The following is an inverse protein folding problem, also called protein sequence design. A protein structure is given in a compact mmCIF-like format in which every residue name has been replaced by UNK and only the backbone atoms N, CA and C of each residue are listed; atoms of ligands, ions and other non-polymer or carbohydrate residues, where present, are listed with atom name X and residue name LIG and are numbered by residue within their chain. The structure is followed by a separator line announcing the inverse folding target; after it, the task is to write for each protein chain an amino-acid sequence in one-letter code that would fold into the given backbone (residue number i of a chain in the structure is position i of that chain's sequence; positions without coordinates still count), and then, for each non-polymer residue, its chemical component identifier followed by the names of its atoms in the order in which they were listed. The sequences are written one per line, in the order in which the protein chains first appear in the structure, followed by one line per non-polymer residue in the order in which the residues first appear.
data_IF_667578988804
#
_entry.id   IF_667578988804
#
_cell.length_a   1.000
_cell.length_b   1.000
_cell.length_c   1.000
_cell.angle_alpha   90.00
_cell.angle_beta   90.00
_cell.angle_gamma   90.00
#
_symmetry.space_group_name_H-M   'P 1'
#
loop_
_entity.id
_entity.type
_entity.pdbx_description
1 polymer ?
#
# COMPACT_ATOMS: atom_id res chain seq x y z
N UNK A 1 -25.07 5.06 13.87
CA UNK A 1 -24.48 4.54 12.55
C UNK A 1 -22.99 4.01 13.16
N UNK A 2 -22.17 4.56 13.69
CA UNK A 2 -20.66 3.98 14.20
C UNK A 2 -20.64 2.64 14.89
N UNK A 3 -21.48 1.89 15.25
CA UNK A 3 -22.08 0.59 15.89
C UNK A 3 -21.71 -0.17 15.01
N UNK A 4 -22.28 0.02 13.79
CA UNK A 4 -22.41 -1.06 12.97
C UNK A 4 -21.17 -1.83 12.20
N UNK A 5 -19.95 -0.31 12.14
CA UNK A 5 -18.96 -0.88 11.13
C UNK A 5 -18.01 -1.63 11.90
N UNK A 6 -18.13 -1.70 13.35
CA UNK A 6 -17.33 -2.73 13.95
C UNK A 6 -17.30 -4.09 14.01
N UNK A 7 -18.55 -4.39 13.72
CA UNK A 7 -19.57 -6.10 13.51
C UNK A 7 -19.42 -6.42 12.08
N UNK A 8 -18.80 -5.70 11.40
CA UNK A 8 -18.87 -6.04 9.76
C UNK A 8 -18.12 -7.04 9.58
N UNK A 9 -18.96 -8.35 8.61
CA UNK A 9 -18.40 -9.24 7.58
C UNK A 9 -17.37 -8.98 6.62
N UNK A 10 -16.45 -9.80 6.74
CA UNK A 10 -15.45 -9.59 5.35
C UNK A 10 -16.85 -9.90 4.74
N UNK A 11 -17.26 -10.34 4.03
CA UNK A 11 -18.38 -10.98 2.98
C UNK A 11 -18.86 -9.24 2.55
N UNK A 12 -20.12 -9.30 4.11
CA UNK A 12 -20.45 -7.38 3.59
C UNK A 12 -19.53 -6.72 3.02
N UNK A 13 -18.05 -6.15 3.36
CA UNK A 13 -17.18 -5.66 2.81
C UNK A 13 -16.55 -5.99 1.45
N UNK A 14 -16.90 -7.40 1.29
CA UNK A 14 -16.52 -8.11 -0.14
C UNK A 14 -17.40 -7.92 -1.25
N UNK A 15 -18.76 -7.82 -0.87
CA UNK A 15 -19.98 -7.56 -1.47
C UNK A 15 -20.29 -6.07 -1.98
N UNK A 16 -20.43 -5.06 -1.00
CA UNK A 16 -20.67 -4.11 -1.41
C UNK A 16 -20.14 -2.71 -1.23
N UNK A 17 -18.61 -2.76 -0.55
CA UNK A 17 -17.12 -2.35 -0.58
C UNK A 17 -16.39 -2.52 -1.94
N UNK A 18 -16.11 -0.95 -2.13
CA UNK A 18 -15.85 -0.06 -3.33
C UNK A 18 -14.14 0.17 -3.50
N UNK A 19 -13.43 0.10 -4.12
CA UNK A 19 -12.10 0.33 -4.50
C UNK A 19 -11.76 0.63 -5.76
N UNK A 20 -11.31 1.92 -5.40
CA UNK A 20 -11.11 2.65 -6.96
C UNK A 20 -9.87 2.53 -7.42
N UNK A 21 -9.72 1.97 -8.51
CA UNK A 21 -8.70 2.12 -9.36
C UNK A 21 -8.90 3.50 -10.67
N UNK A 22 -7.46 4.31 -10.30
CA UNK A 22 -7.10 5.09 -11.37
C UNK A 22 -6.14 4.39 -12.63
N UNK A 23 -7.06 4.25 -13.85
CA UNK A 23 -6.22 4.26 -15.23
C UNK A 23 -5.48 5.40 -15.33
N UNK A 24 -4.32 5.36 -15.74
CA UNK A 24 -3.48 6.05 -16.84
C UNK A 24 -3.57 5.52 -17.86
N UNK A 25 -4.03 6.46 -19.25
CA UNK A 25 -3.69 6.48 -20.21
C UNK A 25 -1.95 7.59 -20.16
N UNK A 26 -1.05 7.12 -21.24
CA UNK A 26 0.50 7.84 -21.33
C UNK A 26 0.35 9.21 -21.86
N UNK A 27 -1.10 9.51 -22.50
CA UNK A 27 -1.50 10.74 -22.95
C UNK A 27 -2.37 11.56 -23.02
N UNK A 28 -4.00 10.54 -21.95
CA UNK A 28 -4.70 11.27 -22.05
C UNK A 28 -5.59 11.35 -20.50
N UNK A 29 -6.40 12.04 -19.73
CA UNK A 29 -7.07 12.38 -18.76
C UNK A 29 -7.43 11.00 -17.98
N UNK A 30 -6.72 11.23 -16.68
CA UNK A 30 -6.68 10.23 -15.97
C UNK A 30 -8.37 9.32 -15.90
N UNK A 31 -8.48 8.41 -16.00
CA UNK A 31 -9.64 8.11 -15.97
C UNK A 31 -10.34 7.28 -13.88
N UNK A 32 -10.83 7.24 -13.36
CA UNK A 32 -11.07 6.75 -12.40
C UNK A 32 -12.04 5.75 -12.09
N UNK A 33 -12.24 4.86 -11.79
CA UNK A 33 -12.80 4.05 -11.57
C UNK A 33 -12.91 3.49 -10.64
N UNK A 34 -14.72 3.08 -9.79
CA UNK A 34 -14.61 2.56 -8.59
C UNK A 34 -15.60 1.07 -9.43
N UNK A 35 -15.17 0.01 -8.85
CA UNK A 35 -15.19 -1.82 -8.76
C UNK A 35 -15.46 -2.65 -7.66
N UNK A 36 -16.50 -3.13 -7.17
CA UNK A 36 -16.45 -3.32 -6.01
C UNK A 36 -15.34 -4.58 -5.95
N UNK A 37 -14.99 -4.86 -4.64
CA UNK A 37 -13.90 -6.10 -4.47
C UNK A 37 -14.47 -7.40 -5.45
N UNK A 38 -15.66 -8.07 -5.26
CA UNK A 38 -15.71 -9.14 -6.25
C UNK A 38 -15.19 -9.49 -7.50
N UNK A 39 -15.80 -7.82 -8.17
CA UNK A 39 -15.50 -7.76 -9.75
C UNK A 39 -14.20 -7.07 -10.43
N UNK A 40 -13.26 -7.18 -9.11
CA UNK A 40 -11.75 -6.59 -9.41
C UNK A 40 -10.59 -7.31 -10.33
N UNK A 41 -11.09 -9.04 -10.29
CA UNK A 41 -10.92 -9.84 -11.28
C UNK A 41 -11.12 -9.64 -12.91
N UNK A 42 -12.44 -9.67 -12.50
CA UNK A 42 -13.20 -9.31 -14.09
C UNK A 42 -12.53 -7.99 -14.97
N UNK A 43 -12.20 -6.98 -13.60
CA UNK A 43 -11.69 -5.55 -14.49
C UNK A 43 -10.35 -5.41 -14.61
N UNK A 44 -9.93 -6.14 -13.99
CA UNK A 44 -8.23 -6.32 -14.22
C UNK A 44 -7.85 -7.71 -16.01
N UNK A 45 -8.60 -8.45 -15.67
CA UNK A 45 -8.94 -9.00 -16.92
C UNK A 45 -9.14 -8.23 -18.38
N UNK A 46 -9.86 -7.60 -18.36
CA UNK A 46 -10.59 -6.53 -19.46
C UNK A 46 -9.53 -5.48 -19.98
N UNK A 47 -8.37 -5.46 -18.88
CA UNK A 47 -7.51 -3.80 -19.54
C UNK A 47 -5.92 -4.81 -19.08
N UNK A 48 -5.99 -5.98 -19.41
CA UNK A 48 -4.87 -6.83 -19.35
C UNK A 48 -3.76 -6.85 -20.58
N UNK A 49 -4.09 -6.76 -21.78
CA UNK A 49 -3.61 -6.28 -22.82
C UNK A 49 -3.13 -4.96 -23.07
N UNK A 50 -3.80 -4.32 -22.56
CA UNK A 50 -3.42 -2.57 -22.15
C UNK A 50 -2.59 -2.26 -21.12
N UNK A 51 -2.39 -2.85 -20.29
CA UNK A 51 -1.06 -2.82 -18.92
C UNK A 51 -0.58 -3.44 -19.68
N UNK A 52 0.13 -4.69 -20.98
CA UNK A 52 0.70 -4.98 -21.23
C UNK A 52 1.66 -4.77 -22.35
N UNK A 53 0.79 -3.82 -23.22
CA UNK A 53 1.57 -2.95 -24.21
C UNK A 53 2.21 -1.84 -23.84
N UNK A 54 1.92 -1.37 -22.03
CA UNK A 54 2.51 -0.41 -21.35
C UNK A 54 1.48 1.14 -21.82
N UNK A 55 0.22 0.95 -22.60
CA UNK A 55 -1.05 1.55 -22.33
C UNK A 55 -1.49 2.43 -21.23
N UNK A 56 -1.64 1.55 -20.64
CA UNK A 56 -2.31 1.73 -19.67
C UNK A 56 -1.17 1.46 -18.21
N UNK A 57 -1.28 2.29 -17.28
CA UNK A 57 -1.03 1.87 -15.69
C UNK A 57 -1.90 2.07 -14.84
N UNK A 58 -2.21 1.26 -13.62
CA UNK A 58 -3.37 1.16 -12.62
C UNK A 58 -2.47 1.60 -11.42
N UNK A 59 -3.23 2.51 -10.65
CA UNK A 59 -3.05 2.63 -9.40
C UNK A 59 -4.29 2.34 -8.41
N UNK A 60 -4.30 2.21 -7.21
CA UNK A 60 -5.50 1.62 -6.60
C UNK A 60 -5.00 2.22 -5.45
N UNK A 61 -6.18 3.12 -4.67
CA UNK A 61 -6.44 3.54 -3.15
C UNK A 61 -5.72 2.46 -2.06
N UNK A 62 -5.28 3.03 -0.95
CA UNK A 62 -4.84 1.78 -0.17
C UNK A 62 -5.99 1.27 0.65
N UNK A 63 -7.30 1.71 0.33
CA UNK A 63 -8.50 1.74 1.25
C UNK A 63 -9.69 1.31 0.36
N UNK A 64 -10.85 0.28 0.99
CA UNK A 64 -12.26 0.34 0.74
C UNK A 64 -12.81 1.28 0.94
N UNK A 65 -13.83 1.50 -0.06
CA UNK A 65 -15.34 2.69 0.67
C UNK A 65 -16.12 1.66 0.64
N UNK A 66 -16.43 1.86 2.13
CA UNK A 66 -17.76 0.97 2.62
C UNK A 66 -18.81 2.10 2.59
N UNK A 67 -19.63 2.94 1.93
CA UNK A 67 -20.82 2.97 2.19
C UNK A 67 -19.78 5.02 3.18
N UNK A 68 -18.71 5.40 2.48
CA UNK A 68 -18.62 6.26 3.10
C UNK A 68 -17.15 6.16 3.94
N UNK A 69 -17.23 4.90 4.60
CA UNK A 69 -15.83 4.74 5.61
C UNK A 69 -15.25 4.09 5.08
N UNK A 70 -13.79 4.49 5.23
CA UNK A 70 -12.71 3.83 4.52
C UNK A 70 -12.08 2.87 5.30
N UNK A 71 -11.69 1.26 4.63
CA UNK A 71 -11.13 0.28 5.85
C UNK A 71 -9.91 0.15 4.56
N UNK A 72 -9.01 0.71 5.51
CA UNK A 72 -7.68 1.00 4.98
C UNK A 72 -6.59 -1.17 4.49
N UNK A 73 -6.63 -0.68 3.36
CA UNK A 73 -5.42 -2.22 3.41
C UNK A 73 -3.89 -1.67 3.24
N UNK A 74 -3.24 -2.58 3.87
CA UNK A 74 -1.80 -2.31 4.63
C UNK A 74 -1.11 -2.39 3.05
N UNK A 75 -0.93 -1.50 2.39
CA UNK A 75 -0.19 -1.36 1.31
C UNK A 75 0.61 -0.39 1.45
N UNK A 76 1.73 -0.79 1.93
CA UNK A 76 3.09 0.28 2.29
C UNK A 76 4.18 0.68 0.88
N UNK A 77 4.27 1.90 0.99
CA UNK A 77 5.81 2.03 -0.13
C UNK A 77 6.69 2.25 1.47
N UNK A 78 7.75 1.25 0.89
CA UNK A 78 9.04 1.68 2.09
C UNK A 78 10.44 2.08 0.78
N UNK A 79 10.94 2.73 1.38
CA UNK A 79 11.79 3.40 0.51
C UNK A 79 12.43 4.74 1.93
N UNK A 80 13.90 4.46 1.14
CA UNK A 80 14.87 5.45 2.22
C UNK A 80 14.34 7.04 2.43
N UNK A 81 14.26 6.96 3.56
CA UNK A 81 13.87 8.75 3.82
C UNK A 81 14.13 9.22 3.08
N UNK A 82 15.27 9.95 2.88
CA UNK A 82 16.68 10.73 3.02
C UNK A 82 17.72 10.65 1.14
N UNK A 83 18.16 9.14 1.31
CA UNK A 83 18.60 8.66 -0.19
C UNK A 83 17.96 7.55 -0.86
N UNK A 84 16.57 7.59 -1.03
CA UNK A 84 16.06 6.67 -1.70
C UNK A 84 15.82 7.31 -3.56
N UNK A 85 16.71 8.51 -3.65
CA UNK A 85 16.80 8.52 -5.54
C UNK A 85 18.42 8.13 -5.88
N UNK A 86 19.14 7.79 -5.17
CA UNK A 86 20.40 8.26 -5.50
C UNK A 86 20.80 6.09 -6.19
N UNK A 87 20.11 5.54 -5.21
CA UNK A 87 20.76 4.17 -5.44
C UNK A 87 19.46 3.13 -5.08
N UNK A 88 19.19 2.42 -5.51
CA UNK A 88 18.62 1.25 -4.99
C UNK A 88 19.19 0.14 -3.89
N UNK A 89 20.08 0.56 -3.49
CA UNK A 89 20.54 0.16 -2.69
C UNK A 89 19.84 0.44 -0.88
N UNK A 90 19.98 1.80 -0.67
CA UNK A 90 19.40 1.82 0.25
C UNK A 90 17.97 1.86 0.49
N UNK A 91 16.93 1.78 -0.74
CA UNK A 91 15.92 0.86 -0.12
C UNK A 91 15.90 -0.33 -0.08
N UNK A 92 17.11 -1.05 -0.70
CA UNK A 92 16.67 -2.74 -0.33
C UNK A 92 17.21 -3.23 0.91
N UNK A 93 18.29 -1.98 1.70
CA UNK A 93 18.53 -2.13 3.47
C UNK A 93 17.41 -2.13 4.18
N UNK A 94 16.87 -0.78 3.76
CA UNK A 94 15.36 -0.53 4.30
C UNK A 94 14.28 -1.31 4.70
N UNK A 95 14.28 -1.99 3.09
CA UNK A 95 12.99 -3.63 3.03
C UNK A 95 13.26 -4.42 3.75
N UNK A 96 14.54 -4.84 3.95
CA UNK A 96 15.34 -6.10 4.75
C UNK A 96 15.15 -5.73 6.26
N UNK A 97 15.65 -4.53 6.74
CA UNK A 97 15.53 -3.84 8.00
C UNK A 97 13.78 -4.17 8.21
N UNK A 98 13.01 -3.39 7.65
CA UNK A 98 11.64 -3.59 7.77
C UNK A 98 11.13 -4.76 7.56
N UNK A 99 11.01 -5.94 7.05
CA UNK A 99 11.23 -7.49 6.78
C UNK A 99 11.40 -8.04 8.00
N UNK A 100 12.86 -8.09 8.55
CA UNK A 100 13.07 -8.36 9.63
C UNK A 100 12.06 -8.04 11.19
N UNK A 101 12.05 -6.60 10.94
CA UNK A 101 11.18 -6.30 12.19
C UNK A 101 9.45 -6.49 11.78
N UNK A 102 8.81 -7.08 10.84
CA UNK A 102 7.59 -7.52 10.19
C UNK A 102 8.01 -9.13 10.83
N UNK A 103 8.85 -9.87 10.87
CA UNK A 103 9.51 -11.06 11.12
C UNK A 103 9.40 -11.88 12.56
N UNK A 104 9.71 -10.76 13.14
CA UNK A 104 10.17 -10.28 14.43
C UNK A 104 8.50 -10.39 15.18
N UNK A 105 7.36 -9.56 14.45
CA UNK A 105 6.31 -9.32 15.11
C UNK A 105 5.66 -10.38 14.78
N UNK A 106 6.12 -11.69 13.65
CA UNK A 106 4.79 -12.79 13.21
C UNK A 106 4.02 -12.41 11.98
N UNK A 107 4.57 -10.98 10.99
CA UNK A 107 3.75 -10.32 10.08
C UNK A 107 4.34 -10.51 9.18
N UNK A 108 5.45 -11.48 8.65
CA UNK A 108 5.65 -12.30 7.73
C UNK A 108 4.91 -13.03 6.50
N UNK A 109 3.24 -13.78 7.28
CA UNK A 109 3.10 -14.44 6.82
C UNK A 109 1.57 -13.67 5.57
N UNK A 110 1.47 -13.92 4.52
CA UNK A 110 1.06 -13.24 3.54
C UNK A 110 1.73 -12.27 3.13
N UNK A 111 2.55 -11.91 3.12
CA UNK A 111 3.21 -10.37 3.08
C UNK A 111 3.73 -10.39 1.32
N UNK A 112 3.28 -9.81 1.19
CA UNK A 112 3.88 -9.91 -0.51
C UNK A 112 4.87 -8.18 -1.02
N UNK A 113 5.69 -8.58 -1.30
CA UNK A 113 6.61 -7.87 -1.67
C UNK A 113 7.27 -7.52 -3.37
N UNK A 114 6.67 -6.65 -3.41
CA UNK A 114 6.94 -5.48 -4.66
C UNK A 114 8.05 -4.96 -4.79
N UNK A 115 8.90 -5.23 -6.17
CA UNK A 115 9.93 -4.60 -6.12
C UNK A 115 9.50 -3.15 -7.61
N UNK A 116 9.87 -2.14 -6.94
CA UNK A 116 8.95 -0.57 -8.08
C UNK A 116 9.83 0.75 -8.61
N UNK A 117 11.11 -0.38 -9.50
CA UNK A 117 11.78 0.42 -10.40
C UNK A 117 13.19 1.35 -8.73
N UNK A 118 12.69 1.66 -8.55
CA UNK A 118 13.24 2.34 -7.48
C UNK A 118 13.19 1.98 -6.26
N UNK A 119 11.82 1.88 -5.49
CA UNK A 119 11.34 1.73 -3.89
C UNK A 119 10.72 0.15 -4.06
N UNK A 120 10.08 0.11 -2.99
CA UNK A 120 9.30 -0.94 -2.46
C UNK A 120 8.07 -1.10 -2.47
N UNK A 121 7.51 -2.27 -2.34
CA UNK A 121 5.81 -2.29 -1.80
C UNK A 121 5.68 -3.43 -1.21
N UNK A 122 5.39 -3.28 0.11
CA UNK A 122 4.47 -4.32 1.19
C UNK A 122 3.26 -4.18 1.16
N UNK A 123 2.57 -5.69 1.15
CA UNK A 123 1.14 -5.88 0.66
C UNK A 123 0.85 -6.54 1.60
N UNK A 124 -0.43 -6.81 2.07
CA UNK A 124 -0.94 -7.84 2.51
C UNK A 124 -2.59 -8.45 1.87
N UNK A 125 -3.21 -9.11 1.60
CA UNK A 125 -4.32 -9.58 1.43
C UNK A 125 -5.57 -9.22 2.83
N UNK A 126 -5.44 -8.66 3.10
CA UNK A 126 -6.22 -8.29 4.34
C UNK A 126 -6.81 -6.83 4.30
N UNK A 127 -7.91 -6.44 4.95
CA UNK A 127 -8.05 -5.27 5.37
C UNK A 127 -8.19 -4.88 6.71
N UNK A 128 -7.68 -3.77 7.02
CA UNK A 128 -7.77 -3.22 8.74
C UNK A 128 -8.59 -3.28 8.79
N UNK A 129 -9.52 -3.71 10.50
CA UNK A 129 -10.75 -3.66 10.51
C UNK A 129 -11.38 -1.93 11.32
N UNK A 130 -12.14 -1.30 10.83
CA UNK A 130 -12.78 -0.23 11.24
C UNK A 130 -12.34 1.00 12.29
N UNK A 131 -12.55 -0.25 13.45
CA UNK A 131 -11.93 0.37 14.93
C UNK A 131 -10.88 0.59 15.01
N UNK A 132 -9.94 0.09 14.14
CA UNK A 132 -8.16 0.22 14.50
C UNK A 132 -7.65 1.03 13.33
N UNK A 133 -8.58 1.21 12.49
CA UNK A 133 -8.45 2.41 11.33
C UNK A 133 -7.31 3.59 11.60
N UNK A 134 -7.75 4.42 12.87
CA UNK A 134 -7.07 5.43 13.21
C UNK A 134 -4.97 4.61 13.86
N UNK A 135 -5.15 3.74 14.54
CA UNK A 135 -4.22 2.81 14.96
C UNK A 135 -3.17 2.72 14.45
N UNK A 136 -3.70 1.96 12.96
CA UNK A 136 -3.03 1.94 11.59
C UNK A 136 -2.10 3.06 11.07
N UNK A 137 -3.47 4.31 10.92
CA UNK A 137 -2.64 5.47 10.38
C UNK A 137 -1.46 6.09 11.44
N UNK A 138 -1.55 5.66 12.76
CA UNK A 138 -0.41 6.55 13.53
C UNK A 138 0.89 5.45 13.33
N UNK A 139 0.24 4.33 13.11
CA UNK A 139 1.77 3.22 13.12
C UNK A 139 2.46 3.52 11.39
N UNK A 140 1.72 3.68 10.75
CA UNK A 140 2.38 3.90 9.24
C UNK A 140 3.11 5.19 9.81
N UNK A 141 3.22 5.88 10.53
CA UNK A 141 3.86 7.36 10.75
C UNK A 141 5.03 7.04 12.02
N UNK A 142 5.03 6.09 12.66
CA UNK A 142 6.30 5.98 13.57
C UNK A 142 7.56 5.06 12.96
N UNK A 143 8.34 5.95 12.43
CA UNK A 143 9.14 5.88 12.00
C UNK A 143 10.63 5.24 12.87
N UNK A 144 9.99 5.43 14.11
CA UNK A 144 11.61 5.24 15.11
C UNK A 144 10.92 3.36 15.18
N UNK A 145 9.91 2.66 14.93
CA UNK A 145 9.81 1.29 14.80
C UNK A 145 9.52 1.31 13.32
N UNK A 146 9.02 1.74 12.85
CA UNK A 146 8.64 1.15 11.58
C UNK A 146 9.63 1.76 10.29
N UNK A 147 10.91 1.75 10.47
CA UNK A 147 11.70 2.94 9.72
C UNK A 147 11.76 2.74 7.85
N UNK A 148 11.01 3.81 7.24
CA UNK A 148 11.18 3.75 5.80
C UNK A 148 9.61 3.52 5.48
N UNK A 149 8.52 3.34 6.32
CA UNK A 149 7.48 4.00 5.64
C UNK A 149 7.35 5.00 5.14
N UNK A 150 6.41 5.35 3.99
CA UNK A 150 6.20 6.42 3.42
C UNK A 150 5.11 6.85 4.40
N UNK A 151 4.06 7.71 4.95
CA UNK A 151 2.68 7.59 4.59
C UNK A 151 2.10 8.62 4.19
N UNK A 152 2.60 9.04 3.04
CA UNK A 152 1.85 9.87 2.25
C UNK A 152 0.82 9.19 1.48
N UNK A 153 1.03 8.08 0.97
CA UNK A 153 -0.25 7.12 0.04
C UNK A 153 -1.37 7.41 0.76
N UNK A 154 -1.14 7.27 2.63
CA UNK A 154 -2.58 6.76 3.24
C UNK A 154 -3.10 8.13 3.91
N UNK A 155 -2.38 9.40 3.23
CA UNK A 155 -2.80 10.70 3.47
C UNK A 155 -4.07 10.72 2.62
N UNK A 156 -4.96 10.64 2.71
CA UNK A 156 -5.99 11.49 2.22
C UNK A 156 -6.72 10.35 0.87
N UNK A 157 -8.10 11.04 0.21
CA UNK A 157 -9.28 10.15 -0.59
C UNK A 157 -8.00 9.99 -2.30
N UNK A 158 -6.98 11.32 -1.97
CA UNK A 158 -6.66 11.33 -3.63
C UNK A 158 -5.60 10.40 -3.75
N UNK A 159 -5.22 9.70 -2.91
CA UNK A 159 -3.74 9.05 -3.02
C UNK A 159 -4.06 7.64 -3.50
N UNK A 160 -2.90 7.56 -4.61
CA UNK A 160 -3.22 5.87 -5.36
C UNK A 160 -1.83 5.75 -5.22
N UNK A 161 -1.49 4.14 -5.30
CA UNK A 161 -0.51 3.46 -5.32
C UNK A 161 -0.63 3.11 -6.39
N UNK A 162 0.20 2.81 -7.07
CA UNK A 162 1.15 2.36 -8.40
C UNK A 162 1.22 0.84 -7.71
N UNK A 163 0.17 -0.19 -8.25
CA UNK A 163 -0.34 -1.54 -8.10
C UNK A 163 0.22 -2.83 -9.42
N UNK A 164 0.01 -1.75 -10.96
CA UNK A 164 0.40 -2.68 -12.31
C UNK A 164 1.03 -1.62 -12.95
N UNK A 165 2.11 -1.23 -13.54
CA UNK A 165 2.21 -0.06 -14.66
C UNK A 165 3.59 -1.06 -15.52
N UNK A 166 3.70 -0.30 -16.41
CA UNK A 166 4.94 -0.26 -17.61
C UNK A 166 5.04 0.88 -17.87
N UNK A 167 6.05 1.68 -17.41
CA UNK A 167 6.51 2.75 -17.86
C UNK A 167 7.60 2.75 -19.24
N UNK A 168 6.81 2.62 -20.46
CA UNK A 168 8.21 2.19 -21.46
C UNK A 168 9.33 3.46 -21.46
N UNK A 169 10.04 2.91 -22.38
CA UNK A 169 12.01 3.36 -22.55
C UNK A 169 11.47 4.78 -23.02
N UNK A 170 10.63 5.35 -23.96
CA UNK A 170 10.85 6.15 -23.85
C UNK A 170 10.53 7.29 -23.13
N UNK A 171 10.22 7.41 -21.75
CA UNK A 171 9.75 7.99 -21.02
C UNK A 171 10.72 8.04 -19.55
N UNK A 172 11.33 7.29 -19.56
CA UNK A 172 12.02 6.73 -18.21
C UNK A 172 14.08 7.32 -18.46
N UNK A 173 14.27 8.42 -19.34
CA UNK A 173 15.61 8.56 -19.82
C UNK A 173 16.15 7.26 -20.43
N UNK A 174 17.37 7.28 -20.97
CA UNK A 174 18.05 6.56 -21.81
C UNK A 174 17.47 4.80 -22.37
N UNK A 175 17.66 4.78 -23.09
CA UNK A 175 17.27 3.38 -24.03
C UNK A 175 17.42 2.05 -23.12
N UNK A 176 18.04 2.21 -21.98
CA UNK A 176 18.79 1.24 -21.16
C UNK A 176 17.52 0.57 -19.57
N UNK A 177 17.02 1.95 -19.54
CA UNK A 177 15.82 1.76 -18.16
C UNK A 177 14.42 1.18 -18.42
N UNK A 178 14.43 0.15 -19.30
CA UNK A 178 12.67 -0.31 -18.54
C UNK A 178 12.46 -0.87 -17.43
N UNK A 179 11.38 -0.20 -16.83
CA UNK A 179 11.28 -0.64 -14.97
C UNK A 179 9.62 -0.72 -14.92
N UNK A 180 9.51 -1.81 -14.01
CA UNK A 180 8.45 -2.39 -13.97
C UNK A 180 8.26 -2.57 -12.56
N UNK A 181 6.85 -3.72 -12.16
CA UNK A 181 6.64 -3.91 -10.64
C UNK A 181 7.15 -5.45 -10.82
N UNK A 182 7.72 -5.64 -10.35
CA UNK A 182 8.18 -7.25 -9.84
C UNK A 182 7.80 -7.74 -8.38
N UNK A 183 7.00 -8.64 -8.46
CA UNK A 183 6.57 -9.11 -6.90
C UNK A 183 7.49 -10.88 -7.08
N UNK A 184 7.84 -10.58 -5.69
CA UNK A 184 9.03 -11.36 -5.62
C UNK A 184 7.76 -12.96 -4.99
N UNK A 185 8.07 -14.20 -5.77
CA UNK A 185 7.42 -15.33 -4.84
C UNK A 185 7.31 -15.60 -3.75
N UNK A 186 8.49 -15.22 -2.59
CA UNK A 186 8.34 -15.27 -1.49
C UNK A 186 8.91 -13.86 -0.83
N UNK A 187 8.65 -13.65 0.14
CA UNK A 187 9.09 -11.90 0.49
C UNK A 187 10.39 -12.30 1.34
N UNK A 188 10.49 -13.59 2.03
CA UNK A 188 12.31 -13.92 2.69
C UNK A 188 13.13 -13.47 1.20
N UNK A 189 12.59 -13.92 -0.18
CA UNK A 189 13.49 -13.77 -1.13
C UNK A 189 14.54 -12.44 -0.94
N UNK A 190 13.55 -11.05 0.26
CA UNK A 190 14.35 -9.90 0.20
C UNK A 190 15.48 -10.03 0.73
N UNK A 191 16.07 -10.74 2.09
CA UNK A 191 16.93 -11.34 2.20
C UNK A 191 18.06 -11.03 1.85
N UNK A 192 18.12 -12.48 0.84
CA UNK A 192 19.16 -12.19 -0.62
C UNK A 192 19.23 -11.41 -1.61
N UNK A 193 18.62 -10.35 -1.57
CA UNK A 193 18.41 -9.58 -2.83
C UNK A 193 19.64 -8.59 -3.08
N UNK A 194 20.40 -8.79 -4.03
CA UNK A 194 21.43 -7.42 -4.16
C UNK A 194 21.45 -6.57 -5.20
N UNK A 195 21.80 -5.15 -5.23
CA UNK A 195 21.77 -4.23 -6.37
C UNK A 195 21.41 -5.15 -7.59
N UNK A 196 22.32 -5.95 -8.07
CA UNK A 196 22.51 -6.44 -9.44
C UNK A 196 21.22 -7.02 -9.56
N UNK A 197 20.79 -7.74 -8.72
CA UNK A 197 19.67 -8.85 -8.91
C UNK A 197 18.09 -7.66 -8.77
N UNK A 198 18.33 -7.25 -8.09
CA UNK A 198 16.89 -5.85 -7.83
C UNK A 198 17.00 -5.37 -9.36
N UNK A 199 17.73 -4.93 -10.20
CA UNK A 199 17.86 -4.04 -11.07
C UNK A 199 17.35 -4.91 -12.38
N UNK A 200 17.94 -6.24 -12.23
CA UNK A 200 17.00 -7.24 -13.21
C UNK A 200 15.94 -7.80 -13.01
N UNK A 201 15.49 -7.75 -12.37
CA UNK A 201 14.11 -7.79 -11.99
C UNK A 201 13.02 -7.12 -12.35
N UNK A 202 13.54 -5.81 -11.76
CA UNK A 202 12.32 -4.78 -12.45
C UNK A 202 12.99 -4.26 -13.92
N UNK A 203 13.81 -4.61 -14.09
CA UNK A 203 14.12 -3.99 -15.95
C UNK A 203 13.06 -4.96 -16.95
N UNK A 204 12.54 -4.23 -18.08
CA UNK A 204 11.51 -5.28 -18.90
C UNK A 204 10.53 -4.16 -18.98
N UNK A 205 10.02 -5.19 -19.76
CA UNK A 205 8.14 -5.04 -19.84
C UNK A 205 7.56 -6.30 -19.19
N UNK A 206 6.88 -5.96 -18.28
CA UNK A 206 6.35 -6.98 -17.41
C UNK A 206 5.97 -7.92 -17.66
N UNK A 207 5.84 -9.37 -17.04
CA UNK A 207 5.41 -10.39 -17.56
C UNK A 207 4.15 -10.81 -16.84
N UNK A 208 3.25 -10.46 -18.37
CA UNK A 208 1.79 -10.88 -18.13
C UNK A 208 1.15 -11.44 -17.40
N UNK A 209 1.63 -13.19 -17.61
CA UNK A 209 1.10 -13.76 -17.27
C UNK A 209 1.45 -14.18 -15.41
N UNK A 210 2.16 -13.43 -14.77
CA UNK A 210 2.95 -13.23 -13.75
C UNK A 210 1.83 -12.18 -12.90
N UNK A 211 0.83 -11.05 -13.85
CA UNK A 211 -0.16 -10.53 -12.84
C UNK A 211 -0.65 -11.53 -12.24
N UNK A 212 -2.01 -12.21 -13.29
CA UNK A 212 -2.77 -12.78 -12.52
C UNK A 212 -2.77 -14.01 -11.56
N UNK A 213 -1.23 -13.96 -11.13
CA UNK A 213 -0.90 -14.90 -9.93
C UNK A 213 -0.98 -14.49 -8.58
N UNK A 214 0.09 -12.57 -8.65
CA UNK A 214 -0.18 -11.83 -7.90
C UNK A 214 -1.39 -10.99 -7.20
N UNK A 215 -2.27 -10.95 -8.23
CA UNK A 215 -3.46 -10.18 -7.84
C UNK A 215 -4.22 -10.44 -6.50
N UNK A 216 -4.56 -12.30 -6.41
CA UNK A 216 -4.66 -12.50 -5.42
C UNK A 216 -4.30 -12.35 -4.16
N UNK A 217 -3.19 -11.98 -4.17
CA UNK A 217 -1.90 -11.52 -2.83
C UNK A 217 -2.17 -10.17 -2.81
N UNK A 218 -2.46 -9.41 -3.48
CA UNK A 218 -2.23 -7.55 -3.15
C UNK A 218 -4.62 -7.26 -3.00
N UNK A 219 -5.25 -8.38 -3.10
CA UNK A 219 -6.63 -8.16 -2.54
C UNK A 219 -6.77 -8.77 -1.81
N UNK A 220 -7.74 -7.69 -0.75
CA UNK A 220 -8.47 -8.19 0.23
C UNK A 220 -9.37 -9.62 0.30
N UNK A 221 -8.93 -10.55 1.20
CA UNK A 221 -9.67 -11.63 0.76
C UNK A 221 -10.53 -12.31 2.42
N UNK A 222 -9.64 -11.35 3.25
CA UNK A 222 -10.23 -11.75 5.09
C UNK A 222 -9.88 -10.26 5.92
N UNK A 223 -10.21 -10.31 6.90
CA UNK A 223 -9.88 -8.74 8.10
C UNK A 223 -8.11 -9.46 8.10
N UNK A 224 -7.20 -8.85 8.68
CA UNK A 224 -6.03 -8.67 9.22
C UNK A 224 -6.09 -9.69 10.58
N UNK A 225 -4.94 -10.56 10.82
CA UNK A 225 -4.79 -11.46 11.65
C UNK A 225 -4.35 -10.84 12.98
N UNK A 226 -4.78 -11.79 13.85
CA UNK A 226 -4.79 -11.25 15.28
C UNK A 226 -3.16 -10.66 15.73
N UNK A 227 -2.21 -11.17 15.14
CA UNK A 227 -1.09 -10.59 15.45
C UNK A 227 -0.94 -9.20 15.00
N UNK A 228 -1.33 -8.87 13.91
CA UNK A 228 -1.19 -7.50 13.63
C UNK A 228 -2.19 -6.71 14.44
N UNK A 229 -3.55 -6.93 14.76
CA UNK A 229 -4.53 -6.38 15.95
C UNK A 229 -3.81 -5.90 16.98
N UNK A 230 -2.81 -6.68 17.33
CA UNK A 230 -2.04 -7.01 19.06
C UNK A 230 -0.93 -5.64 18.61
N UNK A 231 -0.23 -5.37 17.82
CA UNK A 231 0.42 -4.63 17.25
C UNK A 231 -0.20 -3.10 16.82
N UNK A 232 -1.67 -3.56 16.40
CA UNK A 232 -2.30 -1.61 16.59
C UNK A 232 -3.12 -1.64 18.03
N UNK A 233 -3.23 -2.49 18.68
CA UNK A 233 -3.84 -2.33 20.14
C UNK A 233 -2.70 -1.40 20.47
N UNK A 234 -1.50 -1.64 20.52
CA UNK A 234 -0.49 -0.68 20.96
C UNK A 234 -0.56 0.60 21.04
N UNK A 235 -1.03 0.88 19.56
CA UNK A 235 -1.48 2.91 18.85
C UNK A 235 -2.69 2.70 19.53
N UNK A 236 -3.48 1.80 19.66
CA UNK A 236 -5.33 2.39 20.00
C UNK A 236 -4.80 2.77 21.49
N UNK A 237 -4.04 2.31 22.78
CA UNK A 237 -3.87 2.25 24.04
C UNK A 237 -3.49 3.93 24.00
N UNK A 238 -2.51 4.16 22.91
CA UNK A 238 -1.87 5.37 23.09
C UNK A 238 -2.78 6.44 22.65
N UNK A 239 -3.54 6.37 21.86
CA UNK A 239 -4.66 7.27 20.84
C UNK A 239 -5.39 7.29 22.49
N UNK A 240 -5.87 6.58 22.95
CA UNK A 240 -6.91 6.78 24.40
C UNK A 240 -6.11 7.48 25.33
N UNK A 241 -4.97 7.39 25.39
CA UNK A 241 -4.11 7.79 26.70
C UNK A 241 -4.16 9.39 26.11
N UNK A 242 -3.94 9.67 25.28
CA UNK A 242 -3.99 11.49 24.63
C UNK A 242 -5.19 11.94 24.41
N UNK A 243 -6.09 11.19 24.10
CA UNK A 243 -7.55 11.55 24.58
C UNK A 243 -7.53 12.19 25.50
N UNK A 244 -7.12 10.92 27.02
CA UNK A 244 -7.70 11.71 27.89
C UNK A 244 -6.95 12.74 28.58
N UNK A 245 -5.78 13.02 28.16
CA UNK A 245 -4.50 14.49 28.90
C UNK A 245 -5.33 15.59 28.75
N UNK A 246 -6.54 16.40 29.31
CA UNK A 246 -7.08 17.42 29.22
C UNK A 246 -5.75 18.95 29.14
N UNK A 247 -5.97 19.27 27.58
CA UNK A 247 -4.88 20.24 27.87
C UNK A 247 -5.75 21.26 27.90
N UNK A 248 -4.76 22.11 29.10
CA UNK A 248 -5.52 23.45 29.43
C UNK A 248 -5.65 24.39 27.85
N UNK A 249 -6.86 24.83 27.71
CA UNK A 249 -7.17 25.93 26.89
C UNK A 249 -6.66 26.91 27.36
N UNK A 250 -5.71 27.91 26.45
CA UNK A 250 -5.26 29.02 27.66
C UNK A 250 -6.38 30.06 27.16
N UNK A 251 -6.51 31.15 28.43
CA UNK A 251 -7.54 31.62 28.59
C UNK A 251 -7.23 32.02 27.08
N UNK A 252 -8.38 32.43 25.99
CA UNK A 252 -8.29 33.71 25.40
C UNK A 252 -8.71 35.31 25.96
N UNK A 253 -7.60 36.14 26.01
CA UNK A 253 -7.47 37.36 25.86
C UNK A 253 -8.31 37.75 24.81
N UNK A 254 -9.61 38.68 25.20
CA UNK A 254 -10.37 39.11 24.63
C UNK A 254 -9.71 40.69 24.68
N UNK A 255 -9.10 40.51 23.02
CA UNK A 255 -8.50 41.96 23.16
C UNK A 255 -9.43 43.56 23.11
N UNK A 256 -10.02 43.90 23.80
CA UNK A 256 -10.66 45.19 24.04
C UNK A 256 -10.29 46.35 23.24
N UNK A 257 -10.95 46.60 22.02
CA UNK A 257 -10.97 47.85 21.37
C UNK A 257 -11.14 48.74 21.77
#
# INVERSE_FOLDING_TARGET
MNSDLNNLSFDEIKKDGQITVKKTQWESKAEWVKTNIDDIYGFFGSIENQVTNGVYGLWMQPYIDYFGALLYMPILDVEHPENHHESPWYNINVAKGLFYRFNELGLTQDLTVGLTGKGFRFSWPWVIPHQYTNAFLVMVKDSERFYGIDPAPQKGKDKFLRTMAYRGNNNQGAPTQNTHIYYLDHASQISDLTEAEYKKLVRGRPAVEGYKSFLPRLMPNKFAPREFLEVLETYQFQLRIKSTIATPAAPRIAAKL
#
